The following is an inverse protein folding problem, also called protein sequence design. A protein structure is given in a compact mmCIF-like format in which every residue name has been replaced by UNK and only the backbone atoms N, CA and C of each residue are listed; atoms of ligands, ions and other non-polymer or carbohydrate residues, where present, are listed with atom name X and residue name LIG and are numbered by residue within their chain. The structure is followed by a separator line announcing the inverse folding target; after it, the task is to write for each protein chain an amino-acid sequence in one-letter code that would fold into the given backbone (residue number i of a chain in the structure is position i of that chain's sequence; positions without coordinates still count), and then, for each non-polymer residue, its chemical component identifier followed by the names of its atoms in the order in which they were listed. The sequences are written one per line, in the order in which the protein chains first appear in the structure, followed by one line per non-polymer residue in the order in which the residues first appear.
data_IF_605817639565
#
_entry.id   IF_605817639565
#
_cell.length_a   1.000
_cell.length_b   1.000
_cell.length_c   1.000
_cell.angle_alpha   90.00
_cell.angle_beta   90.00
_cell.angle_gamma   90.00
#
_symmetry.space_group_name_H-M   'P 1'
#
loop_
_entity.id
_entity.type
_entity.pdbx_description
1 polymer ?
#
# COMPACT_ATOMS: atom_id res chain seq x y z
N UNK A 1 -12.62 2.28 1.82
CA UNK A 1 -12.02 1.49 2.79
C UNK A 1 -10.38 1.89 2.80
N UNK A 2 -9.85 2.07 3.78
CA UNK A 2 -8.22 2.49 3.53
C UNK A 2 -7.72 0.76 3.84
N UNK A 3 -6.03 0.51 3.31
CA UNK A 3 -5.49 0.06 3.83
C UNK A 3 -3.94 0.44 3.65
N UNK A 4 -2.96 -0.69 4.07
CA UNK A 4 -1.73 -0.12 3.64
C UNK A 4 -1.11 -1.26 3.61
N UNK A 5 0.13 -1.07 2.60
CA UNK A 5 1.28 -2.37 2.09
C UNK A 5 2.58 -2.22 1.88
N UNK A 6 3.26 -2.76 2.60
CA UNK A 6 4.80 -2.47 1.96
C UNK A 6 5.36 -2.09 0.65
N UNK A 7 5.86 -1.45 0.40
CA UNK A 7 6.14 -0.47 -0.50
C UNK A 7 6.74 -1.90 -1.70
N UNK A 8 7.77 -2.52 -1.22
CA UNK A 8 8.18 -3.48 -1.69
C UNK A 8 7.47 -4.47 -2.27
N UNK A 9 6.27 -5.10 -1.56
CA UNK A 9 5.02 -5.88 -2.06
C UNK A 9 4.16 -5.55 -3.49
N UNK A 10 4.85 -5.44 -4.52
CA UNK A 10 4.62 -5.53 -5.54
C UNK A 10 3.57 -6.28 -6.18
N UNK A 11 3.48 -7.31 -5.91
CA UNK A 11 2.17 -8.23 -6.27
C UNK A 11 0.89 -8.02 -5.38
N UNK A 12 1.33 -7.64 -4.24
CA UNK A 12 -0.31 -7.48 -3.15
C UNK A 12 -0.67 -5.83 -4.05
N UNK A 13 0.29 -4.68 -4.23
CA UNK A 13 0.18 -3.30 -4.91
C UNK A 13 -1.00 -3.39 -6.41
N UNK A 14 -0.31 -4.18 -7.03
CA UNK A 14 -1.14 -4.62 -8.18
C UNK A 14 -2.18 -5.29 -8.18
N UNK A 15 -2.72 -6.20 -7.31
CA UNK A 15 -3.73 -6.62 -6.75
C UNK A 15 -4.53 -5.81 -6.39
N UNK A 16 -4.60 -4.98 -5.21
CA UNK A 16 -5.11 -3.70 -4.98
C UNK A 16 -5.29 -3.05 -6.08
N UNK A 17 -4.77 -2.21 -7.03
CA UNK A 17 -4.75 -1.92 -8.32
C UNK A 17 -5.77 -2.05 -8.75
N UNK A 18 -5.74 -3.28 -9.16
CA UNK A 18 -6.70 -4.59 -10.50
C UNK A 18 -8.39 -4.25 -9.72
N UNK A 19 -8.60 -4.10 -7.83
CA UNK A 19 -9.50 -4.11 -7.63
C UNK A 19 -10.66 -3.17 -7.29
N UNK A 20 -9.71 -1.68 -7.50
CA UNK A 20 -9.89 -0.73 -7.77
C UNK A 20 -9.45 0.31 -6.90
N UNK A 21 -7.89 -0.02 -5.42
CA UNK A 21 -7.52 0.95 -4.93
C UNK A 21 -6.47 1.48 -5.96
N UNK A 22 -6.39 3.12 -5.12
CA UNK A 22 -5.29 4.08 -5.56
C UNK A 22 -4.70 4.17 -4.84
N UNK A 23 -3.42 4.61 -5.04
CA UNK A 23 -2.38 5.13 -4.32
C UNK A 23 -2.35 6.44 -3.35
N UNK A 24 -2.23 6.34 -2.08
CA UNK A 24 -2.74 7.77 -1.76
C UNK A 24 -1.74 8.70 -0.95
N UNK A 25 -0.93 7.95 -1.01
CA UNK A 25 -0.04 8.55 0.01
C UNK A 25 1.35 7.26 0.46
N UNK A 26 2.19 7.74 1.20
CA UNK A 26 3.36 6.33 1.47
C UNK A 26 3.50 7.29 2.80
N UNK A 27 4.13 6.29 3.76
CA UNK A 27 4.57 6.44 5.23
C UNK A 27 5.84 6.29 5.38
N UNK A 28 6.95 6.93 5.45
CA UNK A 28 8.37 6.33 5.43
C UNK A 28 8.85 5.70 6.48
N UNK A 29 9.78 4.28 5.83
CA UNK A 29 10.02 3.53 7.55
C UNK A 29 8.83 3.34 8.36
N UNK A 30 7.69 2.80 8.02
CA UNK A 30 6.40 2.52 8.80
C UNK A 30 6.71 0.48 9.30
N UNK A 31 7.34 0.02 8.10
CA UNK A 31 7.60 -1.32 8.97
C UNK A 31 9.31 -1.07 9.04
N UNK A 32 9.51 -2.09 10.53
CA UNK A 32 10.67 -2.07 10.85
C UNK A 32 11.31 -3.29 10.63
N UNK A 33 10.75 -4.27 10.02
CA UNK A 33 11.64 -5.62 10.04
C UNK A 33 11.34 -6.70 9.16
N UNK A 34 11.42 -6.62 7.45
CA UNK A 34 12.14 -5.66 7.18
C UNK A 34 12.27 -3.65 7.41
N UNK A 35 12.96 -3.33 7.13
CA UNK A 35 12.54 -1.43 7.08
C UNK A 35 12.09 -1.29 5.63
N UNK A 36 10.85 -0.75 5.41
CA UNK A 36 9.80 -0.44 4.54
C UNK A 36 9.10 0.14 4.89
N UNK A 37 8.83 1.28 3.50
CA UNK A 37 7.75 1.81 3.39
C UNK A 37 6.35 1.59 3.53
N UNK A 38 4.86 2.11 3.88
CA UNK A 38 3.91 1.90 3.66
C UNK A 38 3.03 2.91 2.59
N UNK A 39 3.10 1.84 1.92
CA UNK A 39 1.81 2.42 0.81
C UNK A 39 0.35 2.24 1.13
N UNK A 40 -0.46 3.92 1.36
CA UNK A 40 -1.98 4.43 1.15
C UNK A 40 -2.24 3.93 0.18
N UNK A 41 -3.81 3.13 0.50
CA UNK A 41 -4.53 2.72 -0.64
C UNK A 41 -5.70 2.90 -0.27
N UNK A 42 -6.69 3.61 -0.72
CA UNK A 42 -8.09 3.90 -0.77
C UNK A 42 -8.68 3.29 -1.84
N UNK A 43 -9.88 2.96 -1.65
CA UNK A 43 -11.05 2.66 -2.52
C UNK A 43 -12.52 2.86 -1.78
N UNK A 44 -12.93 3.67 -3.28
CA UNK A 44 -14.29 4.34 -2.76
C UNK A 44 -15.35 3.78 -3.27
N UNK A 45 -16.49 3.13 -2.44
CA UNK A 45 -17.37 2.60 -3.10
C UNK A 45 -18.55 3.21 -3.27
#
# INVERSE_FOLDING_TARGET
MHLEVRASNLTARRFYEAVGFAETGARPRYYEAPPDDAILMLRRL
#
